data_IF_081248456905
#
_entry.id   IF_081248456905
#
_cell.length_a   1.000
_cell.length_b   1.000
_cell.length_c   1.000
_cell.angle_alpha   90.00
_cell.angle_beta   90.00
_cell.angle_gamma   90.00
#
_symmetry.space_group_name_H-M   'P 1'
#
loop_
_entity.id
_entity.type
_entity.pdbx_description
1 polymer ?
#
# COMPACT_ATOMS: atom_id res chain seq x y z
N UNK A 1 -15.60 1.36 26.19
CA UNK A 1 -15.36 0.14 26.12
C UNK A 1 -14.38 0.74 24.33
N UNK A 2 -13.24 0.25 24.28
CA UNK A 2 -12.44 1.14 23.37
C UNK A 2 -12.12 -0.21 22.31
N UNK A 3 -12.91 -0.68 21.30
CA UNK A 3 -12.22 -1.63 20.62
C UNK A 3 -11.67 -0.76 19.10
N UNK A 4 -10.23 -1.68 19.67
CA UNK A 4 -9.19 -1.39 18.67
C UNK A 4 -9.18 -2.59 17.75
N UNK A 5 -9.47 -2.23 16.35
CA UNK A 5 -9.88 -3.15 15.61
C UNK A 5 -8.83 -3.20 14.60
N UNK A 6 -8.60 -4.41 13.97
CA UNK A 6 -6.73 -4.52 13.24
C UNK A 6 -7.64 -5.21 12.32
N UNK A 7 -6.40 -4.66 11.28
CA UNK A 7 -6.46 -5.28 9.56
C UNK A 7 -5.29 -6.42 9.57
N UNK A 8 -5.58 -7.61 9.58
CA UNK A 8 -4.69 -8.94 9.71
C UNK A 8 -4.21 -9.37 8.43
N UNK A 9 -3.14 -9.85 7.89
CA UNK A 9 -2.54 -11.28 7.03
C UNK A 9 -3.03 -12.39 7.21
N UNK A 10 -4.35 -12.35 7.33
CA UNK A 10 -4.25 -13.73 7.72
C UNK A 10 -3.73 -15.02 9.03
N UNK A 11 -3.27 -13.59 10.19
CA UNK A 11 -3.39 -14.48 11.12
C UNK A 11 -5.05 -14.15 12.08
N UNK A 12 -5.57 -15.04 12.86
CA UNK A 12 -6.20 -14.85 13.46
C UNK A 12 -5.66 -13.67 14.97
N UNK A 13 -6.70 -12.93 15.62
CA UNK A 13 -5.98 -12.07 16.89
C UNK A 13 -5.65 -13.06 18.12
N UNK A 14 -5.01 -14.83 17.65
CA UNK A 14 -4.24 -15.47 18.39
C UNK A 14 -3.10 -15.15 18.74
N UNK A 15 -2.68 -14.38 19.64
CA UNK A 15 -1.18 -14.30 20.21
C UNK A 15 -1.00 -12.89 20.52
N UNK A 16 -2.11 -12.03 20.10
CA UNK A 16 -2.69 -10.49 20.22
C UNK A 16 -2.29 -10.31 22.10
N UNK A 17 -1.13 -9.45 22.91
CA UNK A 17 -1.75 -9.17 23.97
C UNK A 17 -2.53 -8.04 24.32
N UNK A 18 -3.13 -7.99 25.46
CA UNK A 18 -3.50 -6.32 25.65
C UNK A 18 -4.33 -6.00 26.72
N UNK A 19 -3.70 -5.20 27.11
CA UNK A 19 -4.36 -4.37 28.51
C UNK A 19 -5.53 -4.84 29.16
N UNK A 20 -5.97 -4.76 29.94
CA UNK A 20 -7.09 -5.05 30.82
C UNK A 20 -8.33 -4.03 30.21
N UNK A 21 -9.75 -4.70 29.70
CA UNK A 21 -10.17 -3.69 29.07
C UNK A 21 -10.62 -3.86 28.27
N UNK A 22 -9.39 -4.11 27.17
CA UNK A 22 -9.45 -3.84 25.48
C UNK A 22 -9.39 -4.91 24.91
N UNK A 23 -10.44 -5.11 23.63
CA UNK A 23 -11.43 -6.55 22.76
C UNK A 23 -10.64 -5.96 21.44
N UNK A 24 -10.15 -7.09 21.07
CA UNK A 24 -9.27 -7.23 19.81
C UNK A 24 -10.14 -8.12 19.33
N UNK A 25 -10.47 -7.97 17.90
CA UNK A 25 -11.23 -8.92 16.83
C UNK A 25 -11.02 -8.57 15.24
N UNK A 26 -10.71 -9.76 14.81
CA UNK A 26 -10.74 -9.65 13.29
C UNK A 26 -11.74 -8.53 12.48
N UNK A 27 -11.74 -7.69 12.04
CA UNK A 27 -12.27 -6.94 11.25
C UNK A 27 -12.49 -7.32 9.62
N UNK A 28 -11.27 -7.36 9.07
CA UNK A 28 -10.96 -7.49 7.54
C UNK A 28 -9.62 -8.90 8.04
N UNK A 29 -10.04 -9.86 6.93
CA UNK A 29 -8.54 -10.49 6.82
C UNK A 29 -8.52 -11.07 4.82
N UNK A 30 -7.37 -12.00 5.22
CA UNK A 30 -7.19 -12.42 3.28
C UNK A 30 -8.68 -13.10 3.56
N UNK A 31 -9.10 -13.87 2.20
CA UNK A 31 -8.27 -12.81 1.06
C UNK A 31 -9.00 -11.04 0.23
N UNK A 32 -9.94 -10.95 1.62
CA UNK A 32 -10.33 -9.26 1.50
C UNK A 32 -9.27 -8.57 1.19
N UNK A 33 -8.26 -8.75 1.91
CA UNK A 33 -7.39 -7.48 1.12
C UNK A 33 -5.81 -8.41 1.10
N UNK A 34 -4.85 -8.31 0.88
CA UNK A 34 -3.39 -9.33 0.59
C UNK A 34 -2.15 -8.08 0.82
N UNK A 35 -1.80 -6.96 1.19
CA UNK A 35 -0.22 -6.20 1.49
C UNK A 35 -1.06 -4.97 1.79
N UNK A 36 -1.81 -4.82 2.92
CA UNK A 36 -2.06 -3.63 3.66
C UNK A 36 -1.10 -2.77 4.43
N UNK A 37 -0.80 -1.32 3.35
CA UNK A 37 0.36 -0.73 4.31
C UNK A 37 -0.07 0.28 5.55
N UNK A 38 -1.69 1.06 4.87
CA UNK A 38 -1.51 2.18 5.28
C UNK A 38 -3.46 2.54 4.95
N UNK A 39 -3.99 3.19 6.37
CA UNK A 39 -5.61 3.04 6.08
C UNK A 39 -6.07 3.97 6.80
N UNK A 40 -7.38 4.50 5.96
CA UNK A 40 -7.89 6.02 6.87
C UNK A 40 -9.52 5.12 6.81
N UNK A 41 -10.26 5.83 7.95
CA UNK A 41 -11.94 5.50 7.99
C UNK A 41 -12.30 6.56 7.40
N UNK A 42 -13.64 6.85 6.58
CA UNK A 42 -14.69 8.20 6.11
C UNK A 42 -15.83 8.07 7.21
N UNK A 43 -16.37 9.37 6.95
CA UNK A 43 -17.09 9.69 8.06
C UNK A 43 -18.81 8.70 8.00
N UNK A 44 -18.29 7.27 7.11
CA UNK A 44 -19.76 6.60 6.95
C UNK A 44 -19.47 5.29 7.16
N UNK A 45 -17.56 5.33 8.14
CA UNK A 45 -17.29 3.79 8.73
C UNK A 45 -16.76 3.28 7.54
N UNK A 46 -16.52 3.33 6.30
CA UNK A 46 -16.03 2.73 5.70
C UNK A 46 -14.60 2.92 5.51
N UNK A 47 -13.53 1.89 5.10
CA UNK A 47 -11.92 1.71 5.64
C UNK A 47 -11.67 1.71 4.26
N UNK A 48 -10.94 2.62 3.97
CA UNK A 48 -9.47 2.68 2.91
C UNK A 48 -8.48 2.44 3.35
N UNK A 49 -7.70 1.07 2.05
CA UNK A 49 -6.93 0.30 2.86
C UNK A 49 -5.99 0.97 1.53
N UNK A 50 -4.44 1.38 1.36
CA UNK A 50 -3.34 1.42 0.42
C UNK A 50 -3.34 0.40 0.63
N UNK A 51 -3.09 -1.19 -0.38
CA UNK A 51 -2.50 -1.95 -0.79
C UNK A 51 -1.06 -1.77 -0.90
N UNK A 52 0.21 -2.27 -1.09
CA UNK A 52 1.22 -1.97 -1.90
C UNK A 52 1.82 -3.96 -2.37
N UNK A 53 1.69 -4.34 -4.15
CA UNK A 53 1.93 -5.54 -4.27
C UNK A 53 3.91 -4.99 -4.64
N UNK A 54 4.00 -3.54 -4.84
CA UNK A 54 4.93 -3.15 -5.84
C UNK A 54 6.59 -2.79 -4.91
N UNK A 55 6.53 -3.57 -3.16
CA UNK A 55 7.73 -3.50 -2.52
C UNK A 55 8.64 -4.87 -2.95
N UNK A 56 10.03 -4.45 -3.39
CA UNK A 56 10.70 -5.65 -3.65
C UNK A 56 10.39 -6.16 -5.19
N UNK A 57 9.45 -5.24 -5.80
CA UNK A 57 8.56 -5.88 -7.29
C UNK A 57 8.73 -4.95 -8.12
N UNK A 58 9.64 -3.55 -8.27
CA UNK A 58 8.99 -2.40 -8.72
C UNK A 58 9.45 -1.23 -8.29
N UNK A 59 8.88 -1.80 -6.65
CA UNK A 59 10.17 -0.63 -5.81
C UNK A 59 11.24 -1.43 -5.10
N UNK A 60 12.33 -0.68 -5.06
CA UNK A 60 13.70 -1.56 -5.42
C UNK A 60 14.08 -1.00 -3.40
N UNK A 61 14.62 -1.84 -2.66
CA UNK A 61 15.46 -1.65 -2.04
C UNK A 61 16.87 -1.57 -2.12
N UNK A 62 17.12 -0.66 -2.27
CA UNK A 62 18.94 0.03 -2.54
C UNK A 62 19.70 -1.16 -1.32
N UNK A 63 19.59 -1.67 -0.34
CA UNK A 63 20.76 -2.08 0.44
C UNK A 63 20.54 -3.65 -0.45
N UNK A 64 19.91 -4.32 -1.28
CA UNK A 64 19.99 -5.56 -1.99
C UNK A 64 20.59 -5.38 -3.61
N UNK A 65 20.57 -3.92 -4.07
CA UNK A 65 20.97 -3.67 -5.43
C UNK A 65 22.60 -2.73 -5.04
N UNK A 66 23.41 -3.50 -4.58
CA UNK A 66 24.70 -2.89 -4.76
C UNK A 66 25.63 -2.04 -5.58
N UNK A 67 24.77 -2.86 -7.55
CA UNK A 67 25.71 -2.30 -8.01
C UNK A 67 25.56 -0.72 -8.60
N UNK A 68 24.23 -0.33 -8.50
CA UNK A 68 23.83 1.03 -8.52
C UNK A 68 24.02 2.34 -7.13
N UNK A 69 24.58 1.63 -6.42
CA UNK A 69 24.05 2.41 -4.68
C UNK A 69 24.85 4.30 -5.15
N UNK A 70 26.12 3.69 -5.73
CA UNK A 70 26.81 5.35 -6.15
C UNK A 70 26.19 6.18 -7.31
N UNK A 71 25.04 5.62 -8.04
CA UNK A 71 24.52 6.35 -9.27
C UNK A 71 23.06 6.84 -7.96
N UNK A 72 22.72 5.84 -7.64
CA UNK A 72 21.34 6.23 -6.50
C UNK A 72 21.70 7.58 -5.22
N UNK A 73 22.85 7.79 -4.67
CA UNK A 73 23.27 8.70 -4.08
C UNK A 73 23.48 10.00 -4.79
N UNK A 74 23.99 9.97 -5.98
CA UNK A 74 24.19 10.86 -6.67
C UNK A 74 22.85 11.64 -7.70
N UNK A 75 21.82 11.27 -7.00
CA UNK A 75 20.62 11.30 -8.47
C UNK A 75 20.29 13.02 -7.26
N UNK A 76 19.60 13.66 -8.47
CA UNK A 76 19.20 15.24 -7.96
C UNK A 76 17.64 15.12 -8.25
N UNK A 77 17.51 14.57 -8.90
CA UNK A 77 15.77 15.02 -10.12
C UNK A 77 15.21 13.26 -10.33
N UNK A 78 14.20 13.51 -10.47
CA UNK A 78 13.01 12.34 -10.56
C UNK A 78 13.44 11.85 -12.46
N UNK A 79 14.13 12.94 -12.83
CA UNK A 79 14.51 11.97 -14.19
C UNK A 79 15.71 11.31 -14.01
N UNK A 80 16.81 11.61 -13.29
CA UNK A 80 18.40 10.71 -12.95
C UNK A 80 17.89 9.53 -12.85
N UNK A 81 16.44 9.48 -11.76
CA UNK A 81 16.24 8.37 -11.30
C UNK A 81 15.94 7.39 -11.79
N UNK A 82 15.19 7.73 -12.88
CA UNK A 82 14.84 7.30 -14.26
C UNK A 82 15.91 6.72 -15.27
N UNK A 83 16.58 7.58 -15.46
CA UNK A 83 18.08 7.62 -16.41
C UNK A 83 18.67 6.31 -15.85
N UNK A 84 18.86 6.48 -14.31
CA UNK A 84 19.31 5.11 -13.88
C UNK A 84 19.16 3.61 -13.64
N UNK A 85 17.42 3.58 -14.03
CA UNK A 85 16.67 2.48 -14.18
C UNK A 85 16.83 2.29 -15.44
N UNK A 86 17.03 3.36 -16.33
CA UNK A 86 16.98 2.30 -18.18
C UNK A 86 18.66 1.98 -17.94
N UNK A 87 19.65 2.96 -17.23
CA UNK A 87 21.15 2.13 -17.39
C UNK A 87 21.09 0.64 -17.02
N UNK A 88 20.82 0.36 -15.98
CA UNK A 88 20.56 -0.90 -15.25
C UNK A 88 19.62 -1.73 -15.56
N UNK A 89 18.74 -1.45 -16.43
CA UNK A 89 17.68 -2.31 -16.83
C UNK A 89 18.22 -3.53 -17.11
N UNK A 90 19.36 -4.25 -18.08
CA UNK A 90 20.03 -5.19 -18.03
C UNK A 90 20.08 -6.27 -17.10
N UNK A 91 20.38 -5.35 -15.93
CA UNK A 91 20.56 -6.34 -14.46
C UNK A 91 19.42 -6.98 -14.41
N UNK A 92 17.89 -6.45 -14.54
CA UNK A 92 16.81 -7.20 -14.85
C UNK A 92 16.58 -8.19 -15.31
N UNK A 93 15.90 -9.31 -15.08
CA UNK A 93 15.16 -10.57 -16.03
C UNK A 93 14.30 -10.28 -17.19
N UNK A 94 13.52 -9.13 -16.98
CA UNK A 94 12.56 -8.19 -17.20
C UNK A 94 12.82 -6.82 -18.11
N UNK A 95 14.45 -6.41 -17.84
CA UNK A 95 14.61 -5.29 -18.09
C UNK A 95 13.98 -4.15 -17.27
N UNK A 96 13.10 -3.22 -18.24
CA UNK A 96 12.52 -1.72 -17.26
C UNK A 96 10.89 -2.55 -17.18
N UNK A 97 10.40 -3.29 -17.66
CA UNK A 97 9.23 -4.12 -17.41
C UNK A 97 8.83 -4.43 -15.82
N UNK A 98 10.22 -4.86 -15.23
CA UNK A 98 10.44 -5.20 -14.17
C UNK A 98 9.42 -4.31 -13.54
N UNK A 99 9.86 -2.57 -13.38
CA UNK A 99 9.09 -1.71 -12.59
C UNK A 99 8.00 -1.68 -12.26
N UNK A 100 7.18 -2.11 -13.68
CA UNK A 100 5.48 -1.82 -14.22
C UNK A 100 5.05 -3.29 -13.93
N UNK A 101 5.85 -4.21 -13.47
CA UNK A 101 5.09 -6.16 -13.61
C UNK A 101 3.50 -5.97 -12.83
N UNK A 102 3.45 -4.92 -11.34
CA UNK A 102 3.00 -5.06 -10.45
C UNK A 102 2.56 -3.87 -10.19
N UNK A 103 1.15 -3.57 -9.92
CA UNK A 103 0.59 -2.45 -9.43
C UNK A 103 -0.30 -1.89 -7.95
N UNK A 104 0.46 -0.95 -7.50
CA UNK A 104 -0.31 -0.44 -5.98
C UNK A 104 -2.12 -0.41 -5.99
N UNK A 105 -2.45 -0.22 -5.00
CA UNK A 105 -4.24 0.07 -5.41
C UNK A 105 -4.59 0.41 -3.84
N UNK A 106 -6.11 1.10 -3.78
CA UNK A 106 -6.55 1.83 -2.98
C UNK A 106 -7.56 0.26 -2.81
N UNK A 107 -8.05 -0.37 -1.59
CA UNK A 107 -9.10 -1.27 -1.49
C UNK A 107 -9.84 -0.30 -0.49
N UNK A 108 -11.47 -0.71 -0.59
CA UNK A 108 -12.24 -0.13 0.11
C UNK A 108 -12.78 -1.41 0.52
N UNK A 109 -13.45 -1.31 1.63
CA UNK A 109 -14.02 -2.40 3.11
C UNK A 109 -15.22 -1.30 3.57
N UNK A 110 -16.29 -2.33 3.42
CA UNK A 110 -17.27 -1.66 4.23
C UNK A 110 -17.80 -2.86 4.88
N UNK A 111 -18.81 -3.04 5.91
CA UNK A 111 -19.50 -3.69 6.58
C UNK A 111 -21.07 -3.01 6.48
N UNK A 112 -21.81 -4.54 5.35
CA UNK A 112 -23.17 -4.14 5.19
C UNK A 112 -24.21 -3.83 6.21
N UNK A 113 -23.83 -5.26 7.13
CA UNK A 113 -25.01 -5.49 8.10
C UNK A 113 -24.44 -4.99 9.11
N UNK A 114 -23.58 -4.03 9.94
CA UNK A 114 -23.46 -3.72 11.29
C UNK A 114 -22.71 -4.85 12.08
N UNK A 115 -22.67 -6.24 11.55
CA UNK A 115 -22.02 -6.72 12.62
C UNK A 115 -20.64 -6.62 13.24
N UNK A 116 -20.40 -5.70 12.53
CA UNK A 116 -18.62 -5.68 13.13
C UNK A 116 -17.53 -5.79 11.91
N UNK A 117 -18.20 -6.78 11.35
CA UNK A 117 -16.62 -7.21 9.85
C UNK A 117 -17.42 -6.57 8.76
N UNK A 118 -16.08 -6.51 8.53
CA UNK A 118 -16.14 -6.55 6.72
C UNK A 118 -16.92 -7.84 6.16
N UNK A 119 -17.65 -7.55 4.88
CA UNK A 119 -18.44 -8.26 4.26
C UNK A 119 -17.99 -7.90 2.43
N UNK A 120 -18.18 -6.23 2.70
CA UNK A 120 -17.82 -6.19 0.82
C UNK A 120 -16.68 -5.49 1.10
N UNK A 121 -16.09 -5.95 -0.02
CA UNK A 121 -15.07 -5.17 -0.67
C UNK A 121 -14.71 -4.61 -2.30
N UNK A 122 -14.32 -3.74 -2.49
CA UNK A 122 -13.98 -2.86 -3.96
C UNK A 122 -12.74 -2.28 -4.52
N UNK A 123 -12.05 -3.00 -5.53
CA UNK A 123 -10.94 -1.67 -5.77
C UNK A 123 -11.41 -0.46 -6.04
N UNK A 124 -11.10 0.78 -5.16
CA UNK A 124 -11.68 2.65 -5.15
C UNK A 124 -10.43 2.93 -6.30
N UNK A 125 -9.36 2.13 -6.64
CA UNK A 125 -8.67 3.22 -7.37
C UNK A 125 -7.84 1.89 -7.50
N UNK A 126 -7.01 2.13 -8.80
CA UNK A 126 -5.37 1.22 -8.90
C UNK A 126 -5.04 1.58 -10.32
N UNK A 127 -3.76 0.85 -10.85
CA UNK A 127 -3.02 1.12 -12.00
C UNK A 127 -1.74 1.78 -11.41
N UNK A 128 -1.49 1.59 -10.46
CA UNK A 128 -0.39 2.87 -9.67
C UNK A 128 1.11 1.48 -10.22
N UNK A 129 1.67 1.69 -11.32
CA UNK A 129 3.13 0.86 -11.71
C UNK A 129 3.73 1.71 -12.98
N UNK A 130 3.41 2.96 -12.14
CA UNK A 130 4.69 3.73 -13.47
C UNK A 130 5.73 3.21 -12.70
N UNK A 131 7.12 3.20 -13.36
CA UNK A 131 8.31 3.08 -12.85
C UNK A 131 8.97 4.10 -11.80
N UNK A 132 8.03 5.48 -11.71
CA UNK A 132 8.45 6.56 -11.04
C UNK A 132 7.51 6.09 -9.76
N UNK A 133 6.61 5.52 -9.51
CA UNK A 133 5.69 5.13 -8.44
C UNK A 133 6.34 4.88 -7.44
N UNK A 134 6.36 5.21 -6.38
CA UNK A 134 7.00 4.31 -5.41
C UNK A 134 5.77 3.74 -4.78
N UNK A 135 6.30 3.38 -3.12
CA UNK A 135 5.16 2.78 -2.61
C UNK A 135 4.19 3.51 -2.03
N UNK A 136 2.95 2.82 -2.45
CA UNK A 136 1.53 3.37 -1.86
C UNK A 136 1.31 3.21 -0.86
N UNK A 137 1.80 4.47 -0.03
CA UNK A 137 2.12 4.50 1.85
C UNK A 137 0.91 4.95 2.57
N UNK A 138 0.56 6.30 1.78
CA UNK A 138 -0.44 7.16 2.53
C UNK A 138 -1.94 7.10 1.79
N UNK A 139 -3.11 6.58 3.08
CA UNK A 139 -4.31 7.23 2.21
C UNK A 139 -4.76 7.90 3.51
N UNK A 140 -5.36 8.64 2.95
CA UNK A 140 -6.65 9.93 4.27
C UNK A 140 -8.02 9.94 3.33
N UNK A 141 -8.69 9.93 4.36
CA UNK A 141 -10.08 9.93 3.59
C UNK A 141 -10.71 11.19 4.02
N UNK A 142 -11.36 12.31 3.59
CA UNK A 142 -11.61 13.35 4.03
C UNK A 142 -12.78 13.81 3.26
N UNK A 143 -13.80 14.66 4.02
CA UNK A 143 -15.06 14.64 3.04
C UNK A 143 -15.51 14.31 2.06
N UNK A 144 -15.43 13.13 1.71
CA UNK A 144 -15.65 12.46 0.90
C UNK A 144 -14.78 12.57 -0.61
N UNK A 145 -13.33 13.01 0.04
CA UNK A 145 -12.36 13.22 -0.81
C UNK A 145 -11.22 12.06 -0.73
N UNK A 146 -10.81 11.34 -1.59
CA UNK A 146 -9.61 10.82 -0.83
C UNK A 146 -7.67 10.67 -1.46
N UNK A 147 -7.43 11.22 -0.54
CA UNK A 147 -5.54 11.88 -0.82
C UNK A 147 -4.88 10.66 -0.47
N UNK A 148 -4.06 9.89 -2.01
CA UNK A 148 -3.66 8.99 -1.25
C UNK A 148 -1.91 9.24 -1.97
N UNK A 149 -0.74 8.36 -1.43
CA UNK A 149 0.57 8.78 -1.59
C UNK A 149 1.24 7.71 -2.12
N UNK A 150 1.99 7.96 -3.50
CA UNK A 150 3.11 7.36 -3.36
C UNK A 150 4.03 7.83 -4.31
N UNK A 151 5.03 7.97 -3.60
CA UNK A 151 6.13 9.27 -4.23
C UNK A 151 6.58 8.60 -5.93
N UNK A 152 6.43 10.15 -6.61
CA UNK A 152 6.50 11.82 -6.27
C UNK A 152 5.12 12.03 -5.82
N UNK A 153 4.02 11.44 -5.95
CA UNK A 153 2.83 12.09 -6.65
C UNK A 153 1.65 11.93 -5.10
N UNK A 154 0.70 12.84 -4.72
CA UNK A 154 -0.26 13.41 -4.04
C UNK A 154 -1.25 13.39 -5.24
N UNK A 155 -2.04 12.18 -4.95
CA UNK A 155 -3.37 11.88 -5.40
C UNK A 155 -4.33 12.21 -4.85
N UNK A 156 -5.28 13.27 -5.57
CA UNK A 156 -7.03 13.58 -4.81
C UNK A 156 -8.04 12.81 -6.10
N UNK A 157 -8.77 11.78 -5.19
CA UNK A 157 -9.53 11.20 -6.18
C UNK A 157 -10.95 11.59 -5.25
N UNK A 158 -11.58 11.00 -6.42
CA UNK A 158 -13.62 11.24 -5.97
C UNK A 158 -14.07 9.63 -6.74
#
# INVERSE_FOLDING_TARGET
MLIMTALLDGSTTSGVQVADGIVVETWASDPMLVDPVAFCIDEQGRVYVAETARQERGVEDTRTQPYWNLDDISLQTVEDRLAMYEKWAHRRSDGMNHYTAYEDRIRRLVDTDGDGRADLQTVFSGGYNDPLDGTGSGVLVHRGDVYYTNIPHLWRLR
#
